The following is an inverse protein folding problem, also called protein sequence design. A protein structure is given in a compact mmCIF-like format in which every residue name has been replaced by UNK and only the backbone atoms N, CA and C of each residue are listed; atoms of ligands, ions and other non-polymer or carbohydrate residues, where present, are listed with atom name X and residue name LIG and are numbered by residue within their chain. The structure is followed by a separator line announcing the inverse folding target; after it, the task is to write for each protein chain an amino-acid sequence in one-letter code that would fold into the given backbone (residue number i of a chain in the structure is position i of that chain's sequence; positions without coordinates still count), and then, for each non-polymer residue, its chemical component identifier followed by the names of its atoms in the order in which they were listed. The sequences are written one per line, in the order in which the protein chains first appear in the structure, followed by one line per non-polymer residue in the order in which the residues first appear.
data_IF_608610931869
#
_entry.id   IF_608610931869
#
_cell.length_a   1.000
_cell.length_b   1.000
_cell.length_c   1.000
_cell.angle_alpha   90.00
_cell.angle_beta   90.00
_cell.angle_gamma   90.00
#
_symmetry.space_group_name_H-M   'P 1'
#
loop_
_entity.id
_entity.type
_entity.pdbx_description
1 polymer ?
#
# COMPACT_ATOMS: atom_id res chain seq x y z
N UNK A 1 -11.15 7.15 -17.92
CA UNK A 1 -10.24 6.87 -16.86
C UNK A 1 -10.53 5.79 -16.23
N UNK A 2 -9.15 5.26 -16.71
CA UNK A 2 -8.99 3.42 -15.51
C UNK A 2 -8.72 3.78 -14.37
N UNK A 3 -9.05 2.78 -13.47
CA UNK A 3 -9.33 2.95 -11.90
C UNK A 3 -8.89 1.77 -11.79
N UNK A 4 -7.53 1.59 -11.22
CA UNK A 4 -6.43 0.40 -10.38
C UNK A 4 -6.95 -0.35 -9.44
N UNK A 5 -8.12 -1.01 -9.35
CA UNK A 5 -8.71 -1.66 -8.02
C UNK A 5 -7.64 -2.28 -7.05
N UNK A 6 -7.07 -3.06 -8.05
CA UNK A 6 -6.20 -4.32 -7.23
C UNK A 6 -5.31 -4.51 -8.24
N UNK A 7 -4.07 -5.04 -7.71
CA UNK A 7 -2.51 -5.32 -8.65
C UNK A 7 -2.13 -6.62 -7.80
N UNK A 8 -2.13 -7.32 -8.83
CA UNK A 8 -1.43 -8.92 -8.27
C UNK A 8 0.38 -8.33 -8.46
N UNK A 9 1.32 -8.91 -7.61
CA UNK A 9 2.82 -9.04 -7.75
C UNK A 9 3.31 -10.18 -7.51
N UNK A 10 4.26 -10.18 -8.38
CA UNK A 10 4.78 -12.22 -8.03
C UNK A 10 5.42 -12.25 -7.22
N UNK A 11 6.10 -13.63 -7.15
CA UNK A 11 7.03 -14.21 -6.09
C UNK A 11 8.44 -12.78 -6.19
N UNK A 12 8.72 -12.50 -7.19
CA UNK A 12 10.18 -12.14 -7.56
C UNK A 12 10.43 -10.57 -7.40
N UNK A 13 8.73 -10.29 -7.57
CA UNK A 13 8.55 -8.61 -6.94
C UNK A 13 9.12 -8.29 -5.46
N UNK A 14 10.51 -7.75 -5.43
CA UNK A 14 10.89 -7.37 -4.12
C UNK A 14 10.58 -5.78 -3.61
N UNK A 15 10.18 -5.06 -4.43
CA UNK A 15 10.12 -3.90 -4.16
C UNK A 15 8.57 -3.10 -4.73
N UNK A 16 8.23 -2.75 -4.03
CA UNK A 16 6.69 -1.93 -4.84
C UNK A 16 7.40 -0.53 -4.27
N UNK A 17 6.35 0.57 -5.16
CA UNK A 17 6.66 1.81 -4.98
C UNK A 17 5.18 2.53 -5.35
N UNK A 18 4.98 3.57 -4.08
CA UNK A 18 3.48 4.53 -4.87
C UNK A 18 4.10 5.82 -4.82
N UNK A 19 3.29 6.22 -5.92
CA UNK A 19 3.64 7.99 -6.06
C UNK A 19 2.30 8.49 -6.03
N UNK A 20 1.99 9.21 -5.15
CA UNK A 20 0.66 9.99 -4.94
C UNK A 20 0.48 11.70 -5.28
N UNK A 21 -0.82 12.29 -5.93
CA UNK A 21 -0.96 13.11 -5.53
C UNK A 21 -2.19 13.74 -5.66
N UNK A 22 -2.30 14.82 -4.25
CA UNK A 22 -3.86 15.35 -4.08
C UNK A 22 -4.24 16.43 -5.38
N UNK A 23 -5.61 16.58 -5.29
CA UNK A 23 -5.63 17.85 -6.56
C UNK A 23 -5.90 19.04 -5.84
N UNK A 24 -4.81 19.78 -4.81
CA UNK A 24 -5.05 20.60 -4.40
C UNK A 24 -4.05 21.80 -5.26
N UNK A 25 -4.60 22.71 -6.21
CA UNK A 25 -3.03 23.23 -7.18
C UNK A 25 -3.01 24.65 -6.58
N UNK A 26 -3.81 24.96 -5.94
CA UNK A 26 -3.24 26.59 -5.41
C UNK A 26 -1.91 26.96 -4.74
N UNK A 27 -1.55 25.64 -3.53
CA UNK A 27 0.10 25.53 -2.90
C UNK A 27 0.48 24.39 -3.31
N UNK A 28 0.78 23.29 -4.25
CA UNK A 28 0.95 21.90 -4.23
C UNK A 28 1.91 21.25 -3.34
N UNK A 29 3.03 22.84 -2.81
CA UNK A 29 4.30 22.29 -1.73
C UNK A 29 3.80 22.77 -0.73
N UNK A 30 2.77 22.62 -0.52
CA UNK A 30 2.13 22.74 1.18
C UNK A 30 1.19 21.60 1.44
N UNK A 31 0.98 20.66 0.54
CA UNK A 31 0.63 19.56 0.74
C UNK A 31 0.75 18.21 1.75
N UNK A 32 -0.12 18.18 2.79
CA UNK A 32 0.11 17.55 3.63
C UNK A 32 -0.31 15.57 2.96
N UNK A 33 0.14 14.73 3.07
CA UNK A 33 -0.26 13.39 3.06
C UNK A 33 -0.06 12.39 4.22
N UNK A 34 -1.32 11.73 4.73
CA UNK A 34 -1.38 10.98 5.28
C UNK A 34 -1.16 9.17 4.69
N UNK A 35 -0.31 8.43 5.18
CA UNK A 35 -0.81 6.83 3.90
C UNK A 35 -0.44 5.45 5.27
N UNK A 36 -0.82 4.23 4.61
CA UNK A 36 -0.91 2.91 5.08
C UNK A 36 -0.72 1.94 4.48
N UNK A 37 0.17 1.02 4.87
CA UNK A 37 0.08 -0.54 3.58
C UNK A 37 -0.63 -1.18 5.17
N UNK A 38 -2.34 -1.43 4.98
CA UNK A 38 -2.82 -2.38 5.99
C UNK A 38 -1.95 -3.66 5.95
N UNK A 39 -1.66 -4.52 6.97
CA UNK A 39 -1.14 -5.55 7.15
C UNK A 39 0.36 -5.81 7.22
N UNK A 40 0.71 -4.34 7.33
CA UNK A 40 2.64 -4.08 7.47
C UNK A 40 2.59 -2.81 8.41
N UNK A 41 1.69 -1.89 8.15
CA UNK A 41 1.92 -0.52 9.35
C UNK A 41 0.71 -0.54 10.17
N UNK A 42 1.61 -0.59 11.52
CA UNK A 42 0.73 -0.41 12.34
C UNK A 42 -0.18 1.34 12.67
N UNK A 43 0.40 2.53 11.64
CA UNK A 43 -0.29 3.69 12.23
C UNK A 43 -0.11 4.42 10.83
N UNK A 44 -0.85 5.59 11.07
CA UNK A 44 -0.72 6.43 9.84
C UNK A 44 1.06 7.11 9.72
N UNK A 45 1.21 6.92 8.20
CA UNK A 45 2.74 7.89 7.86
C UNK A 45 2.15 8.84 7.24
N UNK A 46 3.35 10.13 8.30
CA UNK A 46 2.83 11.53 7.27
C UNK A 46 4.01 12.05 7.28
N UNK A 47 3.35 12.72 5.24
CA UNK A 47 4.65 13.14 4.26
C UNK A 47 3.78 14.55 4.09
N UNK A 48 4.98 15.08 3.59
CA UNK A 48 4.70 16.30 2.99
C UNK A 48 4.49 16.15 1.58
N UNK A 49 4.72 17.37 0.58
CA UNK A 49 5.20 17.06 -1.08
C UNK A 49 5.96 16.78 -1.79
N UNK A 50 7.15 17.41 -1.07
CA UNK A 50 8.35 16.81 -1.69
C UNK A 50 8.70 14.84 -1.38
N UNK A 51 7.88 14.55 -0.49
CA UNK A 51 7.59 12.81 -0.23
C UNK A 51 6.74 12.69 -0.37
N UNK A 52 6.23 12.50 -1.68
CA UNK A 52 5.10 11.91 -1.93
C UNK A 52 5.16 10.30 -3.06
N UNK A 53 6.67 9.68 -2.66
CA UNK A 53 6.66 8.29 -3.00
C UNK A 53 7.03 7.76 -2.13
N UNK A 54 6.69 6.67 -1.86
CA UNK A 54 6.95 5.73 -0.45
C UNK A 54 7.53 4.07 -1.42
N UNK A 55 8.18 3.42 -0.75
CA UNK A 55 8.93 2.25 -1.31
C UNK A 55 8.64 1.39 -0.14
N UNK A 56 8.05 0.01 -0.50
CA UNK A 56 7.87 -0.91 0.30
C UNK A 56 8.93 -2.26 -0.12
N UNK A 57 9.69 -2.93 1.02
CA UNK A 57 10.58 -3.82 0.34
C UNK A 57 9.86 -4.93 1.13
N UNK A 58 10.29 -6.06 0.59
CA UNK A 58 9.86 -7.41 1.30
C UNK A 58 8.59 -8.23 1.75
N UNK A 59 7.68 -7.52 0.91
CA UNK A 59 6.40 -7.39 1.64
C UNK A 59 6.00 -8.99 1.87
N UNK A 60 5.23 -9.05 2.79
CA UNK A 60 4.27 -10.60 3.51
C UNK A 60 3.62 -11.18 2.29
N UNK A 61 4.07 -12.41 1.62
CA UNK A 61 3.64 -13.29 0.53
C UNK A 61 1.93 -13.68 1.11
N UNK A 62 1.15 -14.05 0.33
CA UNK A 62 0.43 -14.71 0.27
C UNK A 62 -0.99 -14.12 1.03
N UNK A 63 -0.74 -12.77 1.55
CA UNK A 63 -1.50 -11.61 2.01
C UNK A 63 -2.24 -10.68 1.68
N UNK A 64 -3.27 -10.19 1.33
CA UNK A 64 -4.05 -9.42 1.05
C UNK A 64 -3.75 -7.84 1.92
N UNK A 65 -3.21 -6.79 1.08
CA UNK A 65 -3.00 -5.85 1.42
C UNK A 65 -3.49 -4.65 1.34
N UNK A 66 -3.75 -3.56 1.40
CA UNK A 66 -4.24 -2.43 1.04
C UNK A 66 -3.68 -0.87 1.42
N UNK A 67 -3.11 -0.62 0.49
CA UNK A 67 -2.28 0.80 0.47
C UNK A 67 -3.39 1.93 0.51
N UNK A 68 -3.49 2.36 1.26
CA UNK A 68 -4.32 3.89 1.61
C UNK A 68 -3.38 5.26 1.88
N UNK A 69 -4.10 6.21 1.13
CA UNK A 69 -3.66 7.17 1.09
C UNK A 69 -4.90 8.39 1.49
N UNK A 70 -4.32 9.60 1.88
CA UNK A 70 -5.57 10.77 1.88
C UNK A 70 -4.54 11.58 2.08
N UNK A 71 -5.10 13.01 1.50
CA UNK A 71 -4.46 14.57 1.82
C UNK A 71 -5.46 15.04 2.72
N UNK A 72 -4.68 16.45 2.93
CA UNK A 72 -5.22 17.11 3.92
C UNK A 72 -5.63 18.18 2.87
N UNK A 73 -6.36 19.18 3.33
CA UNK A 73 -6.98 20.40 2.48
C UNK A 73 -6.18 21.54 3.19
N UNK A 74 -6.54 22.59 2.73
CA UNK A 74 -5.69 23.86 2.44
C UNK A 74 -5.27 24.39 4.28
N UNK A 75 -6.78 23.97 4.91
CA UNK A 75 -6.52 24.29 6.23
C UNK A 75 -6.04 23.00 7.19
N UNK A 76 -5.00 22.45 6.66
CA UNK A 76 -4.73 21.08 7.30
C UNK A 76 -5.65 20.17 7.72
N UNK A 77 -7.20 19.84 7.55
CA UNK A 77 -7.97 19.26 7.85
C UNK A 77 -7.58 18.24 6.90
N UNK A 78 -7.52 17.14 7.30
CA UNK A 78 -7.81 15.28 6.86
C UNK A 78 -9.08 15.21 6.40
N UNK A 79 -8.48 15.00 4.87
CA UNK A 79 -10.42 14.74 4.33
C UNK A 79 -10.92 13.20 4.61
N UNK A 80 -12.01 12.81 4.46
CA UNK A 80 -12.64 11.90 4.45
C UNK A 80 -12.51 10.80 3.37
N UNK A 81 -12.12 11.16 2.31
CA UNK A 81 -12.01 10.61 0.83
C UNK A 81 -10.17 9.97 1.47
N UNK A 82 -10.53 8.49 1.22
CA UNK A 82 -9.28 8.19 0.92
C UNK A 82 -9.06 6.99 -0.12
N UNK A 83 -8.03 7.35 -0.56
CA UNK A 83 -7.58 6.38 -1.77
C UNK A 83 -6.69 5.46 -1.31
N UNK A 84 -7.33 3.94 -2.56
CA UNK A 84 -6.91 2.69 -2.23
C UNK A 84 -6.29 1.83 -2.99
N UNK A 85 -5.72 0.76 -3.28
CA UNK A 85 -5.34 0.17 -4.04
C UNK A 85 -5.03 -1.21 -3.28
N UNK A 86 -5.98 -2.09 -3.59
CA UNK A 86 -5.79 -3.52 -3.25
C UNK A 86 -4.81 -4.22 -3.69
N UNK A 87 -3.62 -4.80 -2.52
CA UNK A 87 -2.19 -5.71 -3.41
C UNK A 87 -2.23 -6.79 -3.33
N UNK A 88 -2.05 -8.18 -3.78
CA UNK A 88 -1.89 -9.27 -3.09
C UNK A 88 -0.84 -9.74 -4.28
N UNK A 89 0.47 -10.25 -3.00
CA UNK A 89 2.05 -10.99 -3.65
C UNK A 89 1.59 -12.53 -3.46
N UNK A 90 1.88 -13.14 -4.59
CA UNK A 90 1.47 -14.56 -4.79
C UNK A 90 2.98 -15.05 -3.92
N UNK A 91 2.16 -15.90 -3.02
CA UNK A 91 3.39 -16.85 -2.53
C UNK A 91 4.54 -18.02 -2.87
N UNK A 92 5.04 -18.44 -2.58
CA UNK A 92 5.63 -19.46 -3.66
C UNK A 92 4.90 -20.81 -3.41
N UNK A 93 4.64 -21.84 -4.53
CA UNK A 93 4.52 -22.90 -4.21
C UNK A 93 4.99 -24.03 -3.41
N UNK A 94 6.34 -24.08 -3.18
CA UNK A 94 7.01 -24.48 -1.60
C UNK A 94 6.67 -23.58 -0.75
N UNK A 95 5.82 -22.66 -0.04
CA UNK A 95 5.13 -22.14 0.91
C UNK A 95 4.39 -22.67 1.03
N UNK A 96 3.30 -23.75 0.10
CA UNK A 96 1.88 -24.23 0.78
C UNK A 96 2.33 -25.83 0.82
N UNK A 97 3.03 -26.24 0.37
CA UNK A 97 3.67 -27.66 0.46
C UNK A 97 3.75 -28.13 2.14
N UNK A 98 4.66 -27.08 2.83
CA UNK A 98 4.64 -27.75 4.48
C UNK A 98 3.48 -28.13 5.27
N UNK A 99 2.47 -27.27 4.97
CA UNK A 99 1.19 -26.95 5.47
C UNK A 99 0.61 -28.56 5.29
N UNK A 100 0.84 -28.94 3.86
CA UNK A 100 0.13 -30.10 3.55
C UNK A 100 0.79 -31.36 3.73
N UNK A 101 1.78 -31.33 3.85
CA UNK A 101 2.77 -32.45 4.67
C UNK A 101 3.10 -32.31 5.65
N UNK A 102 2.43 -31.93 6.68
CA UNK A 102 2.37 -31.81 8.24
C UNK A 102 0.84 -32.39 8.33
N UNK A 103 0.06 -32.53 7.64
CA UNK A 103 -1.36 -32.77 7.90
C UNK A 103 -1.58 -34.11 7.83
N UNK A 104 -0.56 -35.54 7.05
CA UNK A 104 -1.20 -36.80 6.66
C UNK A 104 0.01 -37.52 7.90
N UNK A 105 0.20 -37.06 8.86
CA UNK A 105 0.55 -37.73 10.42
C UNK A 105 -0.17 -37.08 11.33
N UNK A 106 -1.17 -37.63 10.95
CA UNK A 106 -2.54 -38.05 12.45
C UNK A 106 -3.27 -39.11 12.05
#
# INVERSE_FOLDING_TARGET
MYKTQSIRLEPQDRVISFEFVGLHYIYPEANLYAYKLEGVDTRWNYTTADKRQVSYANLPRGRNLIFRVKAANSDKVWGQEEAQIKIYITPLFWEQLWFQMGASCC
#
